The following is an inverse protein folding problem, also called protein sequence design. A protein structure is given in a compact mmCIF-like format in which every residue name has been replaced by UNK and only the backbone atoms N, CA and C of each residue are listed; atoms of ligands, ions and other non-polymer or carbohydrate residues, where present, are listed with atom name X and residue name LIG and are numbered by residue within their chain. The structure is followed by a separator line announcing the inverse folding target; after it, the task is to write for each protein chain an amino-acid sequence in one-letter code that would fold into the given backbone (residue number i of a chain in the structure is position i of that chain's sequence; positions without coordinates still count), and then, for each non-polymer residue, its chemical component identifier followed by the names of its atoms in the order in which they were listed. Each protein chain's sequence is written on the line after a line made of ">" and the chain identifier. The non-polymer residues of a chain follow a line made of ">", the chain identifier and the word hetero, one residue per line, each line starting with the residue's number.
data_IF_800063407720
#
_entry.id   IF_800063407720
#
_cell.length_a   1.000
_cell.length_b   1.000
_cell.length_c   1.000
_cell.angle_alpha   90.00
_cell.angle_beta   90.00
_cell.angle_gamma   90.00
#
_symmetry.space_group_name_H-M   'P 1'
#
loop_
_entity.id
_entity.type
_entity.pdbx_description
1 polymer ?
#
# COMPACT_ATOMS: atom_id res chain seq x y z
N UNK A 1 6.86 -3.37 -3.87
CA UNK A 1 5.27 -4.25 -4.16
C UNK A 1 4.31 -3.46 -3.57
N UNK A 2 3.28 -2.79 -3.36
CA UNK A 2 2.15 -2.59 -2.39
C UNK A 2 0.74 -2.63 -3.22
N UNK A 3 0.20 -3.97 -2.61
CA UNK A 3 -1.23 -4.39 -2.51
C UNK A 3 -2.24 -3.74 -1.09
N UNK A 4 -3.86 -3.54 -1.64
CA UNK A 4 -4.63 -4.13 -0.51
C UNK A 4 -4.74 -4.71 0.39
N UNK A 5 -4.98 -5.43 1.39
CA UNK A 5 -5.70 -6.38 2.02
C UNK A 5 -7.11 -5.79 2.91
N UNK A 6 -8.39 -7.02 2.50
CA UNK A 6 -9.91 -7.25 2.84
C UNK A 6 -10.12 -8.19 3.37
N UNK A 7 -10.90 -7.92 4.09
CA UNK A 7 -11.68 -8.96 5.33
C UNK A 7 -11.82 -10.46 4.84
N UNK A 8 -11.36 -10.40 3.61
CA UNK A 8 -12.32 -11.85 2.67
C UNK A 8 -11.27 -12.81 2.97
N UNK A 9 -11.05 -13.83 3.93
CA UNK A 9 -10.28 -14.97 3.90
C UNK A 9 -9.85 -15.74 2.66
N UNK A 10 -11.16 -15.78 2.25
CA UNK A 10 -10.49 -16.71 0.62
C UNK A 10 -10.22 -15.77 -0.23
N UNK A 11 -10.21 -14.52 -0.36
CA UNK A 11 -9.53 -13.65 -1.29
C UNK A 11 -9.29 -12.18 -0.38
N UNK A 12 -8.21 -12.21 0.29
CA UNK A 12 -7.76 -11.28 0.79
C UNK A 12 -7.11 -10.02 0.23
N UNK A 13 -6.11 -10.23 -1.22
CA UNK A 13 -5.93 -9.59 -1.89
C UNK A 13 -6.73 -8.51 -2.62
N UNK A 14 -6.88 -7.21 -2.75
CA UNK A 14 -7.80 -6.15 -3.22
C UNK A 14 -6.49 -5.10 -3.84
N UNK A 15 -7.17 -4.04 -4.64
CA UNK A 15 -6.40 -3.47 -4.63
C UNK A 15 -5.72 -2.45 -4.22
N UNK A 16 -4.69 -1.40 -4.21
CA UNK A 16 -4.45 -0.43 -3.65
C UNK A 16 -4.56 1.06 -4.29
N UNK A 17 -4.80 1.80 -3.82
CA UNK A 17 -4.68 3.34 -4.54
C UNK A 17 -3.72 4.48 -4.19
N UNK A 18 -3.66 5.49 -4.78
CA UNK A 18 -3.07 6.28 -4.52
C UNK A 18 -4.09 7.64 -4.38
N UNK A 19 -4.17 8.71 -3.62
CA UNK A 19 -4.82 9.76 -3.91
C UNK A 19 -4.43 11.04 -3.30
N UNK A 20 -4.01 12.05 -4.16
CA UNK A 20 -3.47 13.01 -4.30
C UNK A 20 -4.18 14.25 -2.97
N UNK A 21 -3.52 14.40 -1.89
CA UNK A 21 -3.97 15.60 -0.83
C UNK A 21 -3.33 16.34 -0.76
N UNK A 22 -4.21 18.10 -0.29
CA UNK A 22 -3.45 19.10 0.18
C UNK A 22 -2.93 18.35 1.60
N UNK A 23 -1.79 19.00 1.79
CA UNK A 23 -1.19 18.75 3.16
C UNK A 23 -0.71 20.52 3.80
N UNK A 24 -1.30 21.37 4.58
CA UNK A 24 -1.05 22.25 5.10
C UNK A 24 0.51 22.88 5.33
N UNK A 25 1.51 21.99 5.54
CA UNK A 25 2.72 22.29 5.69
C UNK A 25 3.47 21.95 4.29
N UNK A 26 3.27 20.67 3.32
CA UNK A 26 4.04 20.19 2.43
C UNK A 26 3.39 20.92 0.64
N UNK A 27 2.16 21.33 0.97
CA UNK A 27 1.32 21.87 -0.12
C UNK A 27 0.71 20.39 -0.69
N UNK A 28 1.23 19.87 -1.55
CA UNK A 28 0.35 17.99 -1.25
C UNK A 28 0.85 17.41 -1.09
N UNK A 29 0.33 16.14 -0.91
CA UNK A 29 1.17 14.52 -0.58
C UNK A 29 0.05 13.28 -1.03
N UNK A 30 0.66 12.80 -1.36
CA UNK A 30 -0.03 11.09 -1.20
C UNK A 30 -0.38 10.56 -0.34
N UNK A 31 -1.65 9.71 -0.50
CA UNK A 31 -2.34 8.97 0.73
C UNK A 31 -2.56 7.57 -0.35
N UNK A 32 -1.31 6.65 0.19
CA UNK A 32 -1.63 5.28 -0.51
C UNK A 32 -2.61 4.33 0.72
N UNK A 33 -3.45 4.03 0.13
CA UNK A 33 -4.75 3.18 0.79
C UNK A 33 -4.79 1.95 0.18
N UNK A 34 -5.61 1.23 0.62
CA UNK A 34 -6.17 -0.20 0.24
C UNK A 34 -7.20 -0.82 1.17
N UNK A 35 -7.96 -1.65 0.56
CA UNK A 35 -8.92 -2.93 1.97
C UNK A 35 -9.65 -1.82 2.87
N UNK A 36 -10.48 -3.23 3.49
CA UNK A 36 -10.59 -2.58 4.91
C UNK A 36 -9.22 -3.34 6.12
N UNK A 37 -8.57 -3.70 5.83
CA UNK A 37 -7.38 -4.01 7.04
C UNK A 37 -6.37 -2.96 6.51
N UNK A 38 -6.40 -2.42 5.37
CA UNK A 38 -5.31 -1.57 5.26
C UNK A 38 -4.47 -2.18 3.88
N UNK A 39 -3.01 -1.89 3.60
CA UNK A 39 -1.88 -2.02 2.81
C UNK A 39 -0.76 -3.11 3.37
N UNK A 40 -0.60 -3.93 2.62
CA UNK A 40 0.44 -4.65 2.32
C UNK A 40 1.86 -4.40 1.33
N UNK A 41 3.01 -4.52 2.50
CA UNK A 41 3.85 -4.51 1.34
C UNK A 41 5.18 -5.19 1.23
N UNK A 42 5.96 -5.62 0.38
CA UNK A 42 7.14 -6.19 -0.10
C UNK A 42 8.19 -5.79 -0.60
N UNK A 43 9.28 -5.84 -0.56
CA UNK A 43 10.56 -5.44 -1.65
C UNK A 43 9.82 -5.88 -2.98
N UNK A 44 9.75 -4.91 -3.75
CA UNK A 44 10.13 -4.90 -5.11
C UNK A 44 10.61 -6.13 -5.74
N UNK A 45 12.01 -6.25 -4.93
CA UNK A 45 12.56 -7.91 -5.68
C UNK A 45 12.20 -9.00 -5.27
N UNK A 46 11.00 -9.22 -4.52
CA UNK A 46 10.95 -10.08 -3.59
C UNK A 46 9.54 -10.28 -4.21
N UNK A 47 9.49 -12.14 -5.21
CA UNK A 47 8.66 -12.72 -5.80
C UNK A 47 7.96 -13.30 -5.07
N UNK A 48 8.23 -14.08 -4.18
CA UNK A 48 7.04 -14.59 -3.46
C UNK A 48 5.90 -14.67 -3.15
N UNK A 49 4.84 -15.17 -3.00
CA UNK A 49 3.20 -15.05 -2.82
C UNK A 49 3.37 -14.19 -1.65
N UNK A 50 1.81 -13.17 -1.85
CA UNK A 50 1.61 -12.77 -0.73
C UNK A 50 1.25 -13.71 0.63
N UNK A 51 2.03 -13.82 1.70
CA UNK A 51 1.62 -14.35 3.10
C UNK A 51 1.78 -13.27 4.59
N UNK A 52 0.78 -13.56 5.43
CA UNK A 52 0.77 -12.29 6.78
C UNK A 52 1.82 -13.37 7.64
N UNK A 53 2.14 -14.22 7.60
CA UNK A 53 3.15 -14.91 8.47
C UNK A 53 4.79 -14.72 7.38
N UNK A 54 5.09 -14.01 6.48
CA UNK A 54 6.54 -13.95 6.06
C UNK A 54 7.13 -12.54 6.36
N UNK A 55 8.07 -12.62 7.66
CA UNK A 55 8.61 -11.60 7.86
C UNK A 55 9.15 -10.88 6.88
N UNK A 56 9.46 -10.90 5.97
CA UNK A 56 9.72 -9.92 4.54
C UNK A 56 8.70 -8.97 4.24
N UNK A 57 7.83 -9.22 4.68
CA UNK A 57 6.32 -8.59 4.03
C UNK A 57 5.62 -7.90 5.42
N UNK A 58 5.08 -6.81 5.25
CA UNK A 58 4.42 -5.93 6.44
C UNK A 58 3.52 -5.09 6.08
N UNK A 59 2.83 -4.54 6.90
CA UNK A 59 1.63 -3.95 6.55
C UNK A 59 1.40 -2.75 7.22
N UNK A 60 0.46 -2.13 6.79
CA UNK A 60 0.55 -0.30 7.14
C UNK A 60 -1.65 -0.41 7.24
N UNK A 61 -1.49 0.72 7.84
CA UNK A 61 -3.01 1.50 7.42
C UNK A 61 -3.09 2.29 6.41
N UNK A 62 -2.08 2.94 5.83
CA UNK A 62 -1.57 3.69 5.23
C UNK A 62 -0.26 4.36 4.76
N UNK A 63 -0.13 4.88 3.74
CA UNK A 63 1.42 5.27 3.71
C UNK A 63 1.00 6.70 2.91
N UNK A 64 1.83 7.59 4.13
CA UNK A 64 2.00 9.16 3.06
C UNK A 64 3.52 9.24 2.15
N UNK A 65 3.24 9.81 1.05
CA UNK A 65 4.20 9.75 0.42
C UNK A 65 4.22 11.56 -0.43
N UNK A 66 5.55 11.94 -0.45
CA UNK A 66 5.49 13.17 -0.48
C UNK A 66 5.37 14.15 -2.28
N UNK A 67 6.09 13.41 -2.92
CA UNK A 67 6.14 13.58 -4.18
C UNK A 67 5.36 12.53 -5.32
N UNK A 68 5.20 12.42 -6.28
CA UNK A 68 4.53 11.84 -7.58
C UNK A 68 5.33 10.81 -7.92
N UNK A 69 6.72 10.85 -7.97
CA UNK A 69 7.54 10.34 -8.61
C UNK A 69 8.34 9.31 -7.61
N UNK A 70 7.69 9.06 -6.57
CA UNK A 70 7.79 8.01 -5.37
C UNK A 70 6.52 7.15 -5.75
N UNK A 71 5.58 6.99 -6.62
CA UNK A 71 4.40 6.33 -7.13
C UNK A 71 4.66 5.81 -8.45
N UNK A 72 4.87 4.54 -8.61
CA UNK A 72 4.74 3.74 -10.09
C UNK A 72 3.24 2.86 -10.00
N UNK A 73 2.88 2.80 -10.90
CA UNK A 73 1.30 1.93 -10.99
C UNK A 73 1.77 0.93 -12.14
N UNK A 74 1.23 -0.54 -12.53
CA UNK A 74 1.37 -1.38 -13.03
C UNK A 74 -0.25 -1.69 -13.76
#
# INVERSE_FOLDING_TARGET
>A
MVTGWCDDPDQPLCPAYAQRVEDSGAGSAFIVFGGNWGIRLKLATDDNDWNIEDANQWGEGYLSLGEERDLRFE
#
